data_IF_881794141829
#
_entry.id   IF_881794141829
#
_cell.length_a   1.000
_cell.length_b   1.000
_cell.length_c   1.000
_cell.angle_alpha   90.00
_cell.angle_beta   90.00
_cell.angle_gamma   90.00
#
_symmetry.space_group_name_H-M   'P 1'
#
loop_
_entity.id
_entity.type
_entity.pdbx_description
1 polymer ?
#
# COMPACT_ATOMS: atom_id res chain seq x y z
N UNK A 1 -46.21 -5.13 14.91
CA UNK A 1 -45.16 -5.74 14.86
C UNK A 1 -45.42 -6.89 13.48
N UNK A 2 -46.64 -7.75 13.36
CA UNK A 2 -46.89 -8.36 12.82
C UNK A 2 -47.39 -8.03 11.41
N UNK A 3 -48.02 -6.64 11.39
CA UNK A 3 -48.54 -5.91 9.84
C UNK A 3 -47.09 -5.51 9.50
N UNK A 4 -46.48 -4.84 9.74
CA UNK A 4 -45.26 -4.30 9.16
C UNK A 4 -44.13 -5.11 9.06
N UNK A 5 -44.04 -6.60 9.26
CA UNK A 5 -42.98 -7.77 9.16
C UNK A 5 -43.80 -8.42 7.11
N UNK A 6 -45.17 -7.82 7.56
CA UNK A 6 -45.79 -8.22 6.03
C UNK A 6 -45.68 -8.00 5.08
N UNK A 7 -45.86 -6.55 4.95
CA UNK A 7 -45.76 -5.51 4.37
C UNK A 7 -44.52 -5.24 4.25
N UNK A 8 -43.29 -5.58 4.75
CA UNK A 8 -41.91 -5.28 4.11
C UNK A 8 -41.73 -6.84 3.36
N UNK A 9 -42.38 -8.04 3.39
CA UNK A 9 -42.29 -8.97 2.51
C UNK A 9 -42.83 -8.94 1.34
N UNK A 10 -43.75 -7.95 0.88
CA UNK A 10 -44.41 -7.59 -0.19
C UNK A 10 -43.19 -6.79 -1.12
N UNK A 11 -42.46 -6.21 -0.59
CA UNK A 11 -41.31 -5.33 -1.15
C UNK A 11 -40.29 -5.75 -1.64
N UNK A 12 -39.70 -5.08 -3.13
CA UNK A 12 -38.67 -6.03 -3.47
C UNK A 12 -37.42 -6.36 -2.56
N UNK A 13 -36.48 -7.25 -2.25
CA UNK A 13 -35.34 -7.59 -1.69
C UNK A 13 -34.12 -6.56 -1.68
N UNK A 14 -34.52 -5.23 -2.39
CA UNK A 14 -33.69 -3.98 -1.81
C UNK A 14 -33.50 -3.61 -1.14
N UNK A 15 -32.83 -3.27 -0.14
CA UNK A 15 -32.10 -2.32 1.36
C UNK A 15 -32.63 -0.84 0.78
N UNK A 16 -32.75 -0.59 -0.34
CA UNK A 16 -33.11 0.60 -0.99
C UNK A 16 -34.33 0.81 -0.47
N UNK A 17 -34.85 0.15 -1.40
CA UNK A 17 -36.82 -0.28 -1.36
C UNK A 17 -37.49 -0.35 -0.23
N UNK A 18 -36.73 -0.87 0.59
CA UNK A 18 -37.22 -0.83 2.40
C UNK A 18 -37.04 0.34 3.21
N UNK A 19 -35.88 0.51 3.37
CA UNK A 19 -35.59 2.16 3.73
C UNK A 19 -36.33 3.27 2.78
N UNK A 20 -36.99 3.36 1.84
CA UNK A 20 -37.40 4.23 0.82
C UNK A 20 -39.01 4.37 1.58
N UNK A 21 -39.82 2.83 1.13
CA UNK A 21 -40.88 2.47 1.42
C UNK A 21 -41.22 2.74 3.01
N UNK A 22 -40.06 2.68 4.34
CA UNK A 22 -40.51 3.09 5.11
C UNK A 22 -40.42 4.58 5.65
N UNK A 23 -39.39 5.67 5.22
CA UNK A 23 -39.95 6.49 5.37
C UNK A 23 -41.06 7.34 4.28
N UNK A 24 -41.52 6.50 3.44
CA UNK A 24 -42.45 7.21 2.92
C UNK A 24 -43.94 7.20 3.93
N UNK A 25 -43.53 5.86 4.13
CA UNK A 25 -44.71 5.37 5.25
C UNK A 25 -44.92 6.37 6.75
N UNK A 26 -43.47 6.92 7.19
CA UNK A 26 -43.33 7.90 8.48
C UNK A 26 -43.60 8.95 7.83
N UNK A 27 -43.26 9.72 6.80
CA UNK A 27 -44.08 10.76 6.08
C UNK A 27 -45.33 11.18 5.90
N UNK A 28 -46.23 9.73 5.52
CA UNK A 28 -47.28 9.94 5.29
C UNK A 28 -48.07 10.07 6.88
N UNK A 29 -47.70 8.76 7.88
CA UNK A 29 -47.84 9.04 9.49
C UNK A 29 -47.84 10.60 10.13
N UNK A 30 -46.84 11.10 9.78
CA UNK A 30 -46.35 12.18 10.10
C UNK A 30 -47.66 13.53 9.87
N UNK A 31 -47.98 13.70 8.52
CA UNK A 31 -48.88 14.21 8.06
C UNK A 31 -50.31 13.75 8.48
N UNK A 32 -50.62 12.47 8.26
CA UNK A 32 -52.34 12.58 8.78
C UNK A 32 -52.31 12.87 10.40
N UNK A 33 -50.89 12.61 10.99
CA UNK A 33 -51.34 13.34 12.80
C UNK A 33 -51.41 14.62 12.99
N UNK A 34 -50.76 15.25 11.99
CA UNK A 34 -50.58 16.75 12.46
C UNK A 34 -52.19 17.22 12.02
N UNK A 35 -52.49 16.86 10.13
CA UNK A 35 -53.78 17.02 9.24
C UNK A 35 -54.85 16.78 11.18
N UNK A 36 -55.21 15.32 11.52
CA UNK A 36 -56.17 15.48 12.71
C UNK A 36 -55.81 16.49 13.62
N UNK A 37 -54.76 16.61 13.94
CA UNK A 37 -54.37 17.53 15.04
C UNK A 37 -54.95 18.61 15.05
N UNK A 38 -54.15 19.43 14.07
CA UNK A 38 -54.98 21.25 13.86
C UNK A 38 -56.57 20.71 13.22
N UNK A 39 -57.06 20.11 12.46
CA UNK A 39 -58.49 20.10 12.05
C UNK A 39 -59.00 19.72 13.74
N UNK A 40 -58.67 19.30 14.43
CA UNK A 40 -59.59 18.72 16.04
C UNK A 40 -59.58 20.13 16.51
N UNK A 41 -58.30 21.07 16.69
CA UNK A 41 -57.74 21.87 17.16
C UNK A 41 -58.38 23.29 16.86
N UNK A 42 -58.51 23.45 15.29
CA UNK A 42 -59.19 24.84 14.93
C UNK A 42 -60.91 23.85 14.86
N UNK A 43 -61.86 23.05 14.60
CA UNK A 43 -62.87 22.58 15.30
C UNK A 43 -63.02 22.91 16.15
N UNK A 44 -62.52 22.57 17.50
CA UNK A 44 -62.66 23.05 18.96
C UNK A 44 -62.98 24.37 19.45
N UNK A 45 -61.53 25.19 19.04
CA UNK A 45 -61.52 26.43 18.90
C UNK A 45 -62.64 26.93 18.22
N UNK A 46 -63.33 26.70 17.29
CA UNK A 46 -64.26 27.42 16.49
C UNK A 46 -65.88 27.57 17.25
N UNK A 47 -65.77 25.79 17.96
CA UNK A 47 -66.88 25.31 18.48
C UNK A 47 -67.13 25.84 19.67
N UNK A 48 -66.29 26.71 20.16
CA UNK A 48 -66.01 27.52 21.68
C UNK A 48 -66.69 28.79 21.48
N UNK A 49 -66.58 29.64 19.91
CA UNK A 49 -66.72 30.39 20.21
C UNK A 49 -69.03 30.85 19.74
N UNK A 50 -68.85 31.56 20.82
CA UNK A 50 -70.82 31.15 20.89
C UNK A 50 -71.88 32.13 19.65
N UNK A 51 -70.76 32.85 19.51
CA UNK A 51 -71.00 33.22 18.17
C UNK A 51 -72.06 33.28 16.77
N UNK A 52 -70.90 32.22 16.26
CA UNK A 52 -71.12 30.63 15.16
C UNK A 52 -72.53 29.97 14.65
N UNK A 53 -73.25 30.64 14.08
CA UNK A 53 -74.61 29.49 13.38
C UNK A 53 -74.39 28.25 12.72
N UNK A 54 -74.71 27.30 12.95
CA UNK A 54 -74.80 26.02 12.67
C UNK A 54 -74.14 26.19 10.65
N UNK A 55 -74.47 27.01 10.67
CA UNK A 55 -74.22 26.78 8.62
C UNK A 55 -72.90 27.16 8.88
N UNK A 56 -72.39 28.21 9.16
CA UNK A 56 -71.04 28.76 9.28
C UNK A 56 -69.95 27.99 9.49
N UNK A 57 -70.02 26.89 10.85
CA UNK A 57 -69.34 26.11 11.41
C UNK A 57 -69.45 25.12 10.47
N UNK A 58 -70.15 24.67 9.47
CA UNK A 58 -70.51 23.49 8.43
C UNK A 58 -69.87 23.78 7.35
N UNK A 59 -69.54 25.08 6.66
CA UNK A 59 -69.10 25.46 5.66
C UNK A 59 -67.50 26.01 6.22
N UNK A 60 -67.05 26.11 7.34
CA UNK A 60 -65.43 26.68 8.03
C UNK A 60 -64.95 24.89 8.17
N UNK A 61 -65.47 24.11 8.56
CA UNK A 61 -65.13 22.77 8.94
C UNK A 61 -65.17 22.58 7.41
N UNK A 62 -66.03 22.18 6.29
CA UNK A 62 -65.56 21.46 5.29
C UNK A 62 -64.24 22.36 4.13
N UNK A 63 -64.59 24.14 4.46
CA UNK A 63 -63.39 24.53 3.86
C UNK A 63 -61.63 23.77 4.33
N UNK A 64 -62.25 24.17 5.92
CA UNK A 64 -60.83 24.07 6.77
C UNK A 64 -60.04 22.45 6.22
N UNK A 65 -61.13 20.93 6.06
CA UNK A 65 -60.86 19.76 5.51
C UNK A 65 -60.36 19.80 4.17
N UNK A 66 -60.62 20.32 3.05
CA UNK A 66 -60.28 20.70 1.85
C UNK A 66 -58.80 20.84 1.53
N UNK A 67 -58.68 22.03 2.47
CA UNK A 67 -57.35 22.74 2.49
C UNK A 67 -56.07 21.82 2.97
N UNK A 68 -56.82 21.10 4.23
CA UNK A 68 -55.28 20.62 4.54
C UNK A 68 -55.54 19.39 3.88
N UNK A 69 -56.36 18.54 3.69
CA UNK A 69 -56.51 17.37 2.16
C UNK A 69 -54.88 17.89 1.08
N UNK A 70 -55.64 18.84 0.46
CA UNK A 70 -54.44 19.52 -0.44
C UNK A 70 -53.28 20.29 -0.44
N UNK A 71 -53.07 20.66 1.04
CA UNK A 71 -51.47 20.53 1.58
C UNK A 71 -51.00 19.27 2.14
N UNK A 72 -51.62 18.64 2.18
CA UNK A 72 -51.46 16.73 2.78
C UNK A 72 -50.78 16.28 1.51
N UNK A 73 -51.53 16.01 0.42
CA UNK A 73 -51.31 15.86 -0.87
C UNK A 73 -50.09 16.43 -1.28
N UNK A 74 -49.94 18.00 -1.50
CA UNK A 74 -48.82 18.67 -1.93
C UNK A 74 -47.68 18.53 -1.47
N UNK A 75 -47.80 17.90 0.37
CA UNK A 75 -46.61 18.07 0.61
C UNK A 75 -46.09 16.72 0.78
N UNK A 76 -47.13 15.45 0.60
CA UNK A 76 -46.58 13.93 0.32
C UNK A 76 -46.04 13.72 -0.46
N UNK A 77 -46.18 14.57 -2.28
CA UNK A 77 -45.78 14.46 -3.79
C UNK A 77 -44.43 15.28 -2.99
N UNK A 78 -43.89 16.15 -2.55
CA UNK A 78 -42.86 16.64 -2.76
C UNK A 78 -42.15 16.02 -1.89
N UNK A 79 -42.30 15.60 -0.98
CA UNK A 79 -41.75 14.97 0.58
C UNK A 79 -41.08 13.57 -0.44
N UNK A 80 -42.25 12.66 -1.31
CA UNK A 80 -41.58 11.27 -1.80
C UNK A 80 -40.62 11.42 -2.96
N UNK A 81 -40.62 12.88 -3.45
CA UNK A 81 -40.01 13.34 -4.40
C UNK A 81 -38.16 13.53 -4.08
N UNK A 82 -38.06 14.50 -3.37
CA UNK A 82 -37.09 15.05 -2.81
C UNK A 82 -36.50 13.60 -2.12
N UNK A 83 -37.24 12.92 -1.37
CA UNK A 83 -36.63 11.47 -0.77
C UNK A 83 -36.14 10.21 -1.89
N UNK A 84 -37.27 10.48 -2.67
CA UNK A 84 -36.42 9.57 -3.91
C UNK A 84 -34.97 9.91 -4.41
N UNK A 85 -34.44 11.37 -5.03
CA UNK A 85 -33.57 11.76 -5.81
C UNK A 85 -33.11 11.86 -4.25
N UNK A 86 -32.81 12.06 -3.56
CA UNK A 86 -31.63 12.03 -2.28
C UNK A 86 -31.35 10.85 -2.02
N UNK A 87 -32.09 9.85 -1.83
CA UNK A 87 -31.57 8.25 -2.18
C UNK A 87 -31.52 7.68 -3.22
N UNK A 88 -31.49 8.16 -4.31
CA UNK A 88 -31.10 7.26 -5.58
C UNK A 88 -29.18 8.26 -5.45
N UNK A 89 -29.45 9.61 -5.37
CA UNK A 89 -27.88 9.79 -5.28
C UNK A 89 -26.97 9.75 -3.91
N UNK A 90 -27.27 9.33 -3.30
CA UNK A 90 -26.53 8.65 -1.92
C UNK A 90 -26.53 7.22 -2.59
N UNK A 91 -27.19 6.17 -2.56
CA UNK A 91 -26.88 5.19 -2.91
C UNK A 91 -26.23 4.33 -4.34
N UNK A 92 -26.31 5.52 -5.62
CA UNK A 92 -25.47 4.92 -6.73
C UNK A 92 -23.84 4.76 -6.46
N UNK A 93 -23.70 5.88 -5.57
CA UNK A 93 -22.11 5.06 -5.83
C UNK A 93 -21.97 3.82 -4.78
N UNK A 94 -22.55 3.91 -4.00
CA UNK A 94 -22.57 2.58 -2.47
C UNK A 94 -22.72 1.38 -3.54
N UNK A 95 -23.55 1.64 -4.70
CA UNK A 95 -24.00 0.08 -5.24
C UNK A 95 -22.78 -0.18 -6.35
N UNK A 96 -21.64 0.89 -7.15
CA UNK A 96 -20.72 1.09 -7.54
C UNK A 96 -19.48 0.31 -7.06
N UNK A 97 -19.39 0.46 -5.38
CA UNK A 97 -18.48 0.44 -4.59
C UNK A 97 -18.59 -1.19 -4.72
N UNK A 98 -20.18 -1.62 -4.44
CA UNK A 98 -19.92 -3.33 -4.18
C UNK A 98 -20.12 -4.25 -5.65
N UNK A 99 -19.92 -3.39 -6.76
CA UNK A 99 -19.87 -4.73 -8.00
C UNK A 99 -18.66 -4.32 -8.49
N UNK A 100 -17.85 -3.04 -8.18
CA UNK A 100 -16.25 -2.97 -7.69
C UNK A 100 -15.65 -4.29 -7.30
N UNK A 101 -16.18 -4.32 -5.87
CA UNK A 101 -15.32 -5.40 -5.01
C UNK A 101 -15.74 -6.75 -5.93
N UNK A 102 -17.11 -7.04 -6.35
CA UNK A 102 -16.79 -8.27 -6.77
C UNK A 102 -16.80 -8.92 -8.09
N UNK A 103 -15.73 -7.65 -8.63
CA UNK A 103 -14.90 -7.47 -9.96
C UNK A 103 -13.51 -7.98 -9.29
N UNK A 104 -13.16 -7.39 -8.40
CA UNK A 104 -12.06 -7.25 -7.51
C UNK A 104 -12.01 -9.09 -6.99
N UNK A 105 -12.46 -9.33 -6.34
CA UNK A 105 -13.02 -10.87 -6.01
C UNK A 105 -12.48 -11.91 -7.26
N UNK A 106 -12.90 -11.58 -8.40
CA UNK A 106 -13.18 -12.45 -9.92
C UNK A 106 -11.61 -11.97 -10.25
N UNK A 107 -10.86 -11.18 -9.27
CA UNK A 107 -9.43 -11.09 -9.95
C UNK A 107 -9.23 -9.76 -10.95
N UNK A 108 -10.38 -8.95 -11.45
CA UNK A 108 -10.46 -7.92 -12.62
C UNK A 108 -10.00 -6.46 -11.52
N UNK A 109 -9.68 -5.85 -12.01
CA UNK A 109 -9.17 -4.28 -11.77
C UNK A 109 -10.49 -3.70 -12.16
N UNK A 110 -11.47 -3.12 -11.52
CA UNK A 110 -12.35 -2.36 -12.20
C UNK A 110 -11.95 -1.08 -12.42
N UNK A 111 -12.46 0.33 -13.48
CA UNK A 111 -12.23 1.28 -13.52
C UNK A 111 -12.35 1.94 -12.62
N UNK A 112 -11.54 3.43 -11.59
CA UNK A 112 -12.37 3.89 -10.75
C UNK A 112 -13.48 4.75 -10.95
N UNK A 113 -14.32 4.19 -9.58
CA UNK A 113 -15.82 4.40 -9.42
C UNK A 113 -15.50 6.35 -9.64
N UNK A 114 -16.52 6.71 -10.48
CA UNK A 114 -16.59 8.29 -10.10
C UNK A 114 -16.56 8.94 -8.69
N UNK A 115 -16.03 10.16 -8.79
CA UNK A 115 -15.84 10.75 -7.43
C UNK A 115 -17.44 11.62 -7.58
N UNK A 116 -18.55 11.55 -7.97
CA UNK A 116 -19.84 12.09 -7.99
C UNK A 116 -20.42 12.11 -6.16
N UNK A 117 -19.82 11.63 -5.60
CA UNK A 117 -20.31 11.71 -4.09
C UNK A 117 -19.85 12.84 -3.40
N UNK A 118 -20.40 12.95 -2.22
CA UNK A 118 -20.15 14.03 -1.69
C UNK A 118 -20.14 14.13 0.04
N UNK A 119 -19.17 14.40 0.91
CA UNK A 119 -19.45 13.63 2.06
C UNK A 119 -18.47 12.55 2.08
N UNK A 120 -19.23 11.78 3.21
CA UNK A 120 -18.35 10.55 4.15
C UNK A 120 -18.35 9.74 2.71
N UNK A 121 -19.56 9.63 1.80
CA UNK A 121 -19.64 8.26 0.92
C UNK A 121 -18.59 8.87 -0.17
N UNK A 122 -18.42 10.29 -0.59
CA UNK A 122 -17.23 10.93 -1.37
C UNK A 122 -16.13 10.43 -0.92
N UNK A 123 -15.87 10.19 0.51
CA UNK A 123 -14.24 10.48 1.06
C UNK A 123 -13.83 8.51 0.59
N UNK A 124 -15.54 7.53 1.47
CA UNK A 124 -15.51 6.14 0.77
C UNK A 124 -15.10 5.61 -0.71
N UNK A 125 -15.63 6.45 -1.70
CA UNK A 125 -14.82 6.23 -3.08
C UNK A 125 -13.76 6.76 -3.32
N UNK A 126 -13.11 7.44 -2.56
CA UNK A 126 -11.49 8.20 -2.89
C UNK A 126 -10.71 6.91 -2.12
N UNK A 127 -10.97 7.00 -1.27
CA UNK A 127 -9.96 5.76 -0.45
C UNK A 127 -10.24 4.28 -0.84
N UNK A 128 -11.67 3.79 -1.40
CA UNK A 128 -11.71 2.73 -2.59
C UNK A 128 -10.75 2.71 -3.33
N UNK A 129 -10.80 3.83 -4.36
CA UNK A 129 -9.88 3.69 -5.42
C UNK A 129 -8.72 4.08 -5.14
N UNK A 130 -7.89 4.71 -4.31
CA UNK A 130 -7.13 4.66 -3.94
C UNK A 130 -6.14 3.37 -3.64
N UNK A 131 -7.34 2.13 -2.96
CA UNK A 131 -6.95 0.54 -2.60
C UNK A 131 -7.14 -0.24 -3.80
N UNK A 132 -7.70 0.30 -4.81
CA UNK A 132 -7.71 -0.31 -5.91
C UNK A 132 -6.10 -0.71 -6.79
N UNK A 133 -5.97 1.15 -7.01
CA UNK A 133 -4.66 1.55 -7.35
C UNK A 133 -3.22 0.78 -6.81
N UNK A 134 -3.08 0.69 -5.42
CA UNK A 134 -2.31 0.09 -4.50
C UNK A 134 -2.29 -1.31 -5.11
N UNK A 135 -3.48 -1.94 -4.91
CA UNK A 135 -3.78 -3.21 -5.31
C UNK A 135 -3.15 -3.50 -7.00
N UNK A 136 -3.78 -2.55 -7.93
CA UNK A 136 -3.01 -3.11 -8.85
C UNK A 136 -1.30 -3.23 -9.54
N UNK A 137 -1.20 -1.72 -8.24
CA UNK A 137 0.39 -1.18 -8.89
C UNK A 137 1.02 -2.80 -8.50
N UNK A 138 0.32 -3.33 -7.35
CA UNK A 138 1.37 -4.07 -6.29
C UNK A 138 1.40 -5.55 -7.33
N UNK A 139 0.24 -5.83 -8.19
CA UNK A 139 0.30 -6.87 -9.09
C UNK A 139 0.89 -7.09 -9.82
N UNK A 140 0.72 -5.59 -10.43
CA UNK A 140 1.81 -5.73 -12.05
C UNK A 140 3.38 -5.62 -11.63
N UNK A 141 3.24 -5.33 -10.13
CA UNK A 141 5.25 -5.24 -9.73
C UNK A 141 5.47 -6.67 -9.62
N UNK A 142 4.89 -7.69 -9.20
CA UNK A 142 4.55 -8.90 -8.94
C UNK A 142 4.90 -9.48 -10.10
N UNK A 143 3.92 -9.28 -11.16
CA UNK A 143 4.01 -10.05 -12.10
C UNK A 143 5.06 -9.66 -13.22
N UNK A 144 5.67 -8.02 -12.65
CA UNK A 144 7.38 -7.85 -13.51
C UNK A 144 8.48 -8.97 -12.73
N UNK A 145 8.36 -9.20 -11.38
CA UNK A 145 8.87 -9.74 -11.14
C UNK A 145 9.35 -11.14 -10.92
N UNK A 146 7.83 -11.75 -11.62
CA UNK A 146 8.10 -13.53 -11.83
C UNK A 146 8.47 -13.57 -12.92
N UNK A 147 8.51 -12.33 -14.16
CA UNK A 147 8.94 -12.18 -15.41
C UNK A 147 10.33 -12.24 -15.32
N UNK A 148 11.00 -11.20 -14.50
CA UNK A 148 12.25 -11.04 -14.60
C UNK A 148 13.31 -12.50 -13.98
N UNK A 149 12.50 -12.82 -13.00
CA UNK A 149 12.73 -14.20 -12.12
C UNK A 149 13.55 -15.50 -13.21
N UNK A 150 12.43 -15.54 -14.04
CA UNK A 150 12.04 -16.41 -14.77
C UNK A 150 13.26 -15.99 -15.90
N UNK A 151 13.68 -14.79 -16.00
CA UNK A 151 14.38 -14.65 -17.35
C UNK A 151 16.19 -14.64 -16.47
N UNK A 152 15.99 -14.48 -15.83
CA UNK A 152 17.46 -14.61 -14.92
C UNK A 152 18.03 -16.08 -14.49
N UNK A 153 16.90 -16.65 -13.81
CA UNK A 153 16.70 -18.27 -13.63
C UNK A 153 17.74 -19.11 -15.42
N UNK A 154 16.48 -19.06 -16.08
CA UNK A 154 16.64 -19.78 -17.46
C UNK A 154 18.11 -19.68 -18.08
N UNK A 155 18.89 -18.39 -18.54
CA UNK A 155 20.23 -18.38 -18.28
C UNK A 155 21.35 -19.10 -17.97
N UNK A 156 21.54 -19.29 -16.00
CA UNK A 156 22.95 -20.09 -15.58
C UNK A 156 22.11 -21.70 -15.80
N UNK A 157 20.49 -21.96 -15.49
CA UNK A 157 20.04 -22.88 -16.39
C UNK A 157 20.89 -23.87 -17.74
N UNK A 158 20.53 -22.97 -18.38
CA UNK A 158 20.87 -23.00 -20.12
C UNK A 158 22.55 -23.10 -20.17
N UNK A 159 23.14 -22.15 -19.11
CA UNK A 159 24.87 -22.63 -19.22
C UNK A 159 24.91 -24.13 -18.60
N UNK A 160 24.54 -23.67 -17.59
CA UNK A 160 24.81 -25.36 -16.63
C UNK A 160 24.28 -26.37 -17.24
N UNK A 161 23.19 -26.83 -18.37
CA UNK A 161 23.10 -27.51 -19.24
C UNK A 161 23.67 -28.07 -20.50
N UNK A 162 24.22 -27.18 -20.94
CA UNK A 162 25.07 -26.62 -22.13
C UNK A 162 26.90 -27.45 -21.70
N UNK A 163 27.03 -27.12 -20.60
CA UNK A 163 28.10 -27.24 -20.15
C UNK A 163 28.22 -29.22 -19.86
N UNK A 164 27.13 -29.33 -19.15
CA UNK A 164 27.04 -30.98 -18.54
C UNK A 164 26.47 -31.79 -19.74
N UNK A 165 25.90 -30.79 -20.80
CA UNK A 165 26.24 -31.64 -22.31
C UNK A 165 27.16 -31.90 -23.27
N UNK A 166 27.78 -30.77 -23.49
CA UNK A 166 28.97 -31.39 -24.01
C UNK A 166 30.23 -32.03 -23.29
N UNK A 167 30.07 -32.04 -21.91
CA UNK A 167 30.52 -33.02 -21.25
C UNK A 167 30.46 -34.41 -21.22
N UNK A 168 29.14 -34.70 -21.62
CA UNK A 168 28.33 -35.65 -21.52
C UNK A 168 28.85 -36.80 -23.13
N UNK A 169 28.64 -35.51 -23.75
CA UNK A 169 28.54 -35.87 -25.15
C UNK A 169 30.62 -35.91 -25.78
N UNK A 170 30.75 -35.84 -24.91
CA UNK A 170 32.51 -35.86 -25.43
C UNK A 170 33.23 -34.77 -25.71
N UNK A 171 32.63 -33.88 -26.12
CA UNK A 171 32.47 -32.15 -26.94
C UNK A 171 33.63 -31.59 -26.01
N UNK A 172 33.79 -31.47 -24.67
CA UNK A 172 34.40 -30.96 -23.67
C UNK A 172 35.64 -31.76 -22.63
N UNK A 173 36.60 -31.22 -22.49
CA UNK A 173 36.95 -32.59 -21.26
C UNK A 173 37.02 -31.93 -19.85
N UNK A 174 36.91 -32.38 -18.88
CA UNK A 174 36.51 -31.62 -17.34
C UNK A 174 37.97 -30.87 -17.08
N UNK A 175 37.98 -29.69 -17.13
CA UNK A 175 39.19 -29.00 -16.70
C UNK A 175 38.69 -28.43 -15.46
N UNK A 176 39.74 -27.71 -14.23
CA UNK A 176 39.49 -26.54 -13.16
C UNK A 176 38.66 -25.48 -13.86
N UNK A 177 38.96 -24.61 -14.90
CA UNK A 177 38.47 -23.95 -15.05
C UNK A 177 36.63 -24.31 -15.41
N UNK A 178 36.56 -25.17 -15.69
CA UNK A 178 35.52 -25.44 -16.34
C UNK A 178 34.52 -25.62 -14.80
N UNK A 179 34.96 -26.54 -14.20
CA UNK A 179 34.14 -26.68 -12.74
C UNK A 179 34.33 -25.79 -12.04
N UNK A 180 34.84 -24.28 -11.79
CA UNK A 180 34.96 -23.05 -11.34
C UNK A 180 33.63 -22.25 -12.27
N UNK A 181 33.52 -22.71 -13.84
CA UNK A 181 32.44 -22.09 -14.55
C UNK A 181 30.79 -22.72 -13.70
N UNK A 182 31.05 -23.77 -13.44
CA UNK A 182 29.98 -24.97 -13.19
C UNK A 182 29.23 -24.51 -11.87
N UNK A 183 30.96 -24.29 -10.58
CA UNK A 183 30.38 -23.88 -9.05
C UNK A 183 29.64 -22.82 -9.11
N UNK A 184 30.82 -21.23 -10.28
CA UNK A 184 30.32 -19.91 -9.78
C UNK A 184 28.11 -19.83 -10.41
N UNK A 185 27.84 -20.51 -11.45
CA UNK A 185 26.43 -20.52 -12.40
C UNK A 185 25.80 -20.88 -10.78
N UNK A 186 26.27 -22.66 -10.28
CA UNK A 186 25.46 -23.35 -9.34
C UNK A 186 25.22 -21.85 -8.11
N UNK A 187 26.14 -21.80 -7.82
CA UNK A 187 26.17 -20.41 -6.41
C UNK A 187 25.12 -19.21 -7.45
N UNK A 188 25.48 -18.70 -8.84
CA UNK A 188 24.40 -17.60 -8.67
C UNK A 188 22.81 -18.17 -8.44
N UNK A 189 22.65 -19.64 -8.72
CA UNK A 189 21.13 -20.00 -8.75
C UNK A 189 20.93 -19.97 -7.10
N UNK A 190 21.83 -20.18 -6.36
CA UNK A 190 21.23 -20.27 -4.88
C UNK A 190 21.33 -18.99 -4.21
N UNK A 191 22.19 -18.40 -4.75
CA UNK A 191 21.57 -16.69 -4.52
C UNK A 191 20.15 -16.00 -5.17
N UNK A 192 19.91 -16.48 -6.07
CA UNK A 192 19.13 -15.99 -7.05
C UNK A 192 17.85 -16.77 -6.06
N UNK A 193 17.84 -18.29 -5.45
CA UNK A 193 16.95 -18.68 -4.89
C UNK A 193 16.55 -18.18 -2.80
N UNK A 194 17.89 -17.51 -2.80
CA UNK A 194 17.59 -16.95 -1.27
C UNK A 194 17.18 -15.57 -1.45
N UNK A 195 17.27 -14.81 -2.54
CA UNK A 195 16.51 -14.14 -2.56
C UNK A 195 15.09 -13.63 -2.96
N UNK A 196 14.66 -14.98 -3.82
CA UNK A 196 13.52 -15.41 -3.69
C UNK A 196 12.46 -15.75 -2.36
N UNK A 197 13.05 -16.40 -1.81
CA UNK A 197 12.23 -16.27 -0.17
C UNK A 197 12.47 -15.39 0.28
N UNK A 198 13.27 -14.38 0.24
CA UNK A 198 13.05 -12.99 0.93
C UNK A 198 12.45 -12.19 0.03
N UNK A 199 12.08 -12.49 -1.25
CA UNK A 199 11.30 -11.85 -1.54
C UNK A 199 9.55 -11.92 -1.29
N UNK A 200 9.57 -13.55 -0.90
CA UNK A 200 8.08 -14.30 -0.40
C UNK A 200 8.06 -13.91 0.71
N UNK A 201 8.86 -13.81 2.09
CA UNK A 201 8.63 -13.27 3.07
C UNK A 201 8.32 -11.79 2.95
N UNK A 202 8.96 -11.30 2.28
CA UNK A 202 8.21 -9.85 2.14
C UNK A 202 7.25 -9.99 1.53
N UNK A 203 6.13 -11.03 0.36
CA UNK A 203 4.91 -10.52 -0.32
C UNK A 203 3.79 -11.13 1.25
N UNK A 204 3.97 -11.33 2.07
CA UNK A 204 3.86 -12.30 3.44
C UNK A 204 4.00 -11.07 4.27
N UNK A 205 5.27 -10.16 4.44
CA UNK A 205 5.78 -9.55 5.27
C UNK A 205 5.00 -7.77 5.43
N UNK A 206 4.03 -7.55 4.20
CA UNK A 206 3.40 -6.35 4.28
C UNK A 206 2.25 -6.76 5.74
N UNK A 207 2.10 -7.89 5.99
CA UNK A 207 0.99 -7.75 6.99
C UNK A 207 1.54 -8.77 8.29
N UNK A 208 2.61 -9.29 8.42
CA UNK A 208 2.78 -9.77 9.72
C UNK A 208 4.55 -9.25 10.03
N UNK A 209 5.42 -8.81 9.22
CA UNK A 209 6.59 -8.48 10.01
C UNK A 209 7.27 -7.50 11.11
N UNK A 210 6.33 -6.97 10.73
CA UNK A 210 6.61 -5.31 11.56
C UNK A 210 6.23 -5.72 13.21
N UNK A 211 5.57 -7.33 13.55
CA UNK A 211 5.55 -7.24 14.68
C UNK A 211 7.20 -6.92 15.93
N UNK A 212 7.98 -7.58 15.42
CA UNK A 212 9.34 -7.48 16.13
C UNK A 212 10.50 -6.32 16.22
N UNK A 213 9.82 -5.19 16.58
CA UNK A 213 10.82 -4.23 17.00
C UNK A 213 11.21 -4.19 17.82
N UNK A 214 13.12 -4.41 18.31
CA UNK A 214 13.65 -4.58 18.97
C UNK A 214 14.40 -3.25 19.33
N UNK A 215 14.61 -3.03 20.38
CA UNK A 215 15.73 -1.87 20.74
C UNK A 215 17.20 -2.55 20.42
N UNK A 216 17.59 -1.96 19.62
CA UNK A 216 19.14 -2.37 19.48
C UNK A 216 20.10 -1.13 19.12
N UNK A 217 21.23 -1.21 19.90
CA UNK A 217 22.46 -0.25 19.90
C UNK A 217 22.88 -0.24 18.17
N UNK A 218 22.47 0.79 17.17
CA UNK A 218 22.84 0.48 15.62
C UNK A 218 24.06 0.37 15.83
N UNK A 219 25.12 1.18 16.13
CA UNK A 219 26.79 1.26 16.53
C UNK A 219 27.25 -0.34 16.39
N UNK A 220 26.81 -1.12 17.44
CA UNK A 220 26.86 -2.43 17.94
C UNK A 220 26.32 -3.50 15.96
N UNK A 221 25.08 -3.05 15.54
CA UNK A 221 24.66 -3.81 14.94
C UNK A 221 25.45 -3.33 13.69
N UNK A 222 26.26 -1.84 13.73
CA UNK A 222 27.41 -2.16 12.17
C UNK A 222 28.42 -2.67 12.32
N UNK A 223 29.12 -2.93 13.94
CA UNK A 223 30.19 -3.26 14.02
C UNK A 223 30.25 -5.04 13.55
N UNK A 224 29.00 -5.31 13.89
CA UNK A 224 28.71 -6.94 13.62
C UNK A 224 28.37 -7.13 12.20
N UNK A 225 27.94 -6.38 11.37
CA UNK A 225 28.15 -7.21 10.14
C UNK A 225 28.91 -6.38 9.68
N UNK A 226 29.75 -5.40 9.69
CA UNK A 226 30.97 -5.23 9.43
C UNK A 226 32.39 -6.44 9.22
N UNK A 227 32.28 -6.73 10.46
CA UNK A 227 32.83 -8.45 11.24
C UNK A 227 32.28 -9.14 10.28
N UNK A 228 31.34 -9.42 9.73
CA UNK A 228 30.93 -10.64 8.26
C UNK A 228 32.10 -10.46 7.05
N UNK A 229 32.33 -9.39 6.89
CA UNK A 229 33.34 -9.25 5.55
C UNK A 229 34.34 -9.21 5.50
N UNK A 230 35.28 -8.96 7.01
CA UNK A 230 36.77 -9.08 7.07
C UNK A 230 37.37 -10.18 6.21
N UNK A 231 37.10 -11.58 6.62
CA UNK A 231 37.43 -12.73 5.54
C UNK A 231 37.36 -11.89 3.77
N UNK A 232 36.67 -11.59 3.58
CA UNK A 232 36.64 -11.16 2.23
C UNK A 232 37.35 -9.74 1.91
N UNK A 233 37.64 -8.53 2.63
CA UNK A 233 38.36 -7.53 2.65
C UNK A 233 39.64 -8.12 2.44
N UNK A 234 39.75 -8.78 3.72
CA UNK A 234 41.49 -9.32 3.75
C UNK A 234 41.65 -10.49 2.20
N UNK A 235 40.92 -10.82 1.77
CA UNK A 235 41.18 -11.68 0.79
C UNK A 235 41.38 -10.48 -0.83
N UNK A 236 40.35 -9.81 -0.80
CA UNK A 236 40.13 -8.34 -1.70
C UNK A 236 41.54 -7.45 -1.87
N UNK A 237 42.18 -7.58 -0.72
CA UNK A 237 43.22 -6.69 -0.29
C UNK A 237 42.34 -5.07 0.15
N UNK A 238 41.11 -4.81 0.95
CA UNK A 238 40.52 -3.56 1.47
C UNK A 238 40.58 -3.32 2.91
N UNK A 239 41.12 -2.03 2.75
CA UNK A 239 40.74 -1.89 4.00
C UNK A 239 39.28 -1.22 4.27
N UNK A 240 38.40 -1.06 5.67
CA UNK A 240 37.66 -0.33 6.15
C UNK A 240 37.35 -0.08 7.43
N UNK A 241 37.03 1.11 7.48
CA UNK A 241 37.17 2.12 8.58
C UNK A 241 35.94 2.34 8.89
N UNK A 242 35.24 1.89 10.23
CA UNK A 242 34.09 2.46 10.57
C UNK A 242 34.01 3.16 11.96
N UNK A 243 33.33 4.27 11.58
CA UNK A 243 33.29 5.39 12.74
C UNK A 243 31.59 5.48 12.97
N UNK A 244 31.03 4.85 14.10
CA UNK A 244 29.94 5.17 14.02
C UNK A 244 29.47 5.33 15.50
N UNK A 245 28.43 6.04 16.07
CA UNK A 245 27.92 6.89 17.37
C UNK A 245 26.79 6.06 18.14
N UNK A 246 27.20 5.39 19.03
CA UNK A 246 26.07 4.49 19.61
C UNK A 246 24.84 5.54 19.47
N UNK A 247 23.83 4.32 19.57
CA UNK A 247 22.08 4.99 19.61
C UNK A 247 21.51 3.69 19.24
N UNK A 248 20.82 4.13 20.73
CA UNK A 248 19.79 2.55 21.23
C UNK A 248 18.72 3.36 20.41
N UNK A 249 17.91 2.49 19.23
CA UNK A 249 16.64 2.50 18.24
C UNK A 249 15.95 1.37 18.26
N UNK A 250 14.69 1.50 18.46
CA UNK A 250 13.41 0.72 18.34
C UNK A 250 13.79 0.53 16.62
N UNK A 251 13.68 -0.93 16.21
CA UNK A 251 13.76 -1.22 14.59
C UNK A 251 13.95 -2.82 14.76
N UNK A 252 13.69 -3.25 13.50
CA UNK A 252 13.87 -4.58 12.91
C UNK A 252 15.14 -5.32 12.78
N UNK A 253 15.83 -5.47 13.54
CA UNK A 253 17.60 -5.67 13.79
C UNK A 253 17.50 -5.80 12.49
N UNK A 254 17.25 -7.64 12.03
CA UNK A 254 17.18 -8.50 10.69
C UNK A 254 17.29 -7.76 9.41
N UNK A 255 15.84 -6.70 9.48
CA UNK A 255 16.09 -5.86 8.12
C UNK A 255 17.29 -4.42 8.02
N UNK A 256 17.56 -4.25 9.01
CA UNK A 256 18.44 -3.00 8.96
C UNK A 256 19.92 -3.66 8.75
N UNK A 257 20.27 -5.44 9.47
CA UNK A 257 21.49 -6.10 9.17
C UNK A 257 21.49 -6.14 7.66
N UNK A 258 20.52 -6.09 7.11
CA UNK A 258 20.38 -6.61 5.91
C UNK A 258 20.93 -5.11 4.53
N UNK A 259 20.11 -4.47 5.03
CA UNK A 259 20.43 -3.08 4.59
C UNK A 259 22.16 -2.74 4.63
N UNK A 260 22.48 -2.51 5.87
CA UNK A 260 23.92 -2.41 6.09
C UNK A 260 24.59 -3.66 4.84
N UNK A 261 24.70 -4.74 5.33
CA UNK A 261 25.23 -5.72 4.46
C UNK A 261 25.14 -5.53 3.04
N UNK A 262 23.54 -5.23 2.64
CA UNK A 262 23.69 -4.95 0.80
C UNK A 262 24.79 -3.39 0.57
N UNK A 263 25.07 -3.03 1.40
CA UNK A 263 25.61 -1.20 1.10
C UNK A 263 27.14 -2.11 1.63
N UNK A 264 27.27 -2.68 2.10
CA UNK A 264 28.83 -3.35 2.28
C UNK A 264 29.56 -3.88 1.03
N UNK A 265 28.35 -4.63 1.02
CA UNK A 265 28.69 -5.65 -0.48
C UNK A 265 28.90 -5.15 -1.62
N UNK A 266 28.02 -4.12 -1.97
CA UNK A 266 28.17 -3.45 -2.84
C UNK A 266 29.41 -2.36 -2.93
N UNK A 267 29.59 -1.85 -1.43
CA UNK A 267 30.98 -0.63 -1.68
C UNK A 267 32.41 -2.29 -1.86
N UNK A 268 32.26 -3.08 -1.89
CA UNK A 268 33.43 -3.75 -1.59
C UNK A 268 33.29 -4.18 -3.46
N UNK A 269 32.06 -5.05 -3.72
CA UNK A 269 31.77 -4.93 -5.31
C UNK A 269 32.39 -3.91 -6.36
N UNK A 270 32.45 -3.01 -6.03
CA UNK A 270 32.51 -1.59 -7.27
C UNK A 270 33.93 -1.28 -6.82
N UNK A 271 34.26 -1.75 -5.65
CA UNK A 271 35.59 -0.55 -5.14
C UNK A 271 36.84 -0.41 -6.30
N UNK A 272 37.24 0.15 -6.45
CA UNK A 272 37.96 0.32 -7.34
C UNK A 272 39.69 1.73 -7.01
N UNK A 273 40.29 1.49 -7.04
CA UNK A 273 41.22 2.09 -6.54
C UNK A 273 42.04 1.42 -5.09
N UNK A 274 43.30 2.53 -4.51
CA UNK A 274 43.90 1.70 -3.48
C UNK A 274 43.51 2.40 -1.88
N UNK A 275 42.11 3.16 -1.87
CA UNK A 275 41.32 3.87 -1.04
C UNK A 275 40.68 3.23 -0.01
N UNK A 276 40.70 3.26 1.16
CA UNK A 276 39.50 2.51 2.25
C UNK A 276 37.97 2.48 1.80
N UNK A 277 37.22 1.81 1.88
CA UNK A 277 35.60 1.94 2.10
C UNK A 277 35.73 2.65 3.68
N UNK A 278 35.15 3.71 3.65
CA UNK A 278 34.69 4.26 4.98
C UNK A 278 33.05 3.94 5.40
N UNK A 279 32.60 3.36 6.19
CA UNK A 279 31.45 3.63 7.16
C UNK A 279 31.28 4.60 8.25
N UNK A 280 30.12 5.29 8.26
CA UNK A 280 29.83 6.48 9.11
C UNK A 280 28.50 6.53 9.38
N UNK A 281 28.47 6.17 11.05
CA UNK A 281 27.37 6.55 11.32
C UNK A 281 27.06 7.66 12.60
N UNK A 282 26.27 8.28 12.33
CA UNK A 282 25.89 9.59 13.49
C UNK A 282 24.57 9.88 13.27
N UNK A 283 24.73 10.68 14.68
CA UNK A 283 22.91 11.23 15.19
C UNK A 283 23.34 12.58 14.98
N UNK A 284 22.02 13.00 13.83
CA UNK A 284 21.98 14.28 13.10
C UNK A 284 20.12 14.68 12.94
N UNK A 285 19.95 16.04 13.62
CA UNK A 285 18.69 16.57 13.12
C UNK A 285 17.22 15.71 14.18
N UNK A 286 17.70 14.62 14.80
CA UNK A 286 16.64 13.51 15.16
C UNK A 286 16.42 12.36 14.33
N UNK A 287 17.50 12.05 13.62
CA UNK A 287 17.70 11.29 12.56
C UNK A 287 18.94 10.12 13.14
N UNK A 288 19.15 8.82 12.54
CA UNK A 288 20.52 8.54 12.54
C UNK A 288 20.52 8.41 10.89
N UNK A 289 21.70 8.78 10.89
CA UNK A 289 22.79 8.97 9.11
C UNK A 289 22.95 7.74 9.29
N UNK A 290 23.47 6.55 8.21
CA UNK A 290 24.22 6.20 8.02
C UNK A 290 24.89 6.14 6.65
N UNK A 291 25.77 6.69 6.34
CA UNK A 291 26.74 6.39 4.84
C UNK A 291 27.78 5.19 5.03
N UNK A 292 27.86 4.59 3.05
CA UNK A 292 28.88 3.37 3.24
C UNK A 292 29.68 4.86 1.81
N UNK A 293 30.61 4.83 2.45
CA UNK A 293 31.27 5.10 1.16
C UNK A 293 32.80 4.36 0.54
N UNK A 294 32.78 4.61 -0.64
CA UNK A 294 34.05 3.77 -1.09
C UNK A 294 34.15 4.15 -2.52
N UNK A 295 35.57 4.49 -3.15
CA UNK A 295 36.11 4.52 -4.42
C UNK A 295 35.80 3.67 -5.24
N UNK A 296 35.08 4.19 -6.29
CA UNK A 296 34.38 3.52 -7.45
C UNK A 296 33.82 4.43 -8.55
N UNK A 297 33.75 3.94 -9.72
CA UNK A 297 33.11 4.95 -10.63
C UNK A 297 32.06 5.63 -10.83
N UNK A 298 32.07 6.91 -11.03
CA UNK A 298 30.82 7.38 -11.28
C UNK A 298 29.62 6.56 -11.40
N UNK A 299 28.48 7.09 -10.87
CA UNK A 299 27.28 6.10 -11.29
C UNK A 299 26.74 7.41 -12.23
N UNK A 300 26.42 6.93 -13.41
CA UNK A 300 25.22 8.22 -14.58
C UNK A 300 24.26 8.81 -13.40
N UNK A 301 23.82 10.26 -13.84
CA UNK A 301 22.92 10.93 -13.39
C UNK A 301 21.09 10.18 -13.64
N UNK A 302 21.35 9.58 -14.86
CA UNK A 302 20.37 9.29 -15.57
C UNK A 302 20.05 7.46 -14.32
N UNK A 303 21.11 7.02 -13.84
CA UNK A 303 21.01 5.53 -13.30
C UNK A 303 20.91 5.89 -11.67
N UNK A 304 21.01 7.20 -11.28
CA UNK A 304 21.12 7.77 -9.83
C UNK A 304 20.25 6.97 -9.03
N UNK A 305 18.35 7.12 -9.32
CA UNK A 305 17.62 6.77 -9.31
C UNK A 305 17.03 5.69 -9.87
N UNK A 306 17.39 5.09 -10.53
CA UNK A 306 17.34 3.59 -11.12
C UNK A 306 17.89 2.61 -10.30
N UNK A 307 19.03 2.82 -9.70
CA UNK A 307 19.95 1.75 -9.14
C UNK A 307 19.09 1.12 -8.18
N UNK A 308 17.94 1.61 -7.51
CA UNK A 308 17.14 1.43 -6.11
C UNK A 308 15.58 0.90 -7.05
N UNK A 309 15.89 0.88 -8.62
CA UNK A 309 14.90 -0.13 -8.88
C UNK A 309 15.20 -1.99 -9.19
N UNK A 310 14.24 -2.52 -8.93
CA UNK A 310 14.49 -3.91 -8.69
C UNK A 310 14.57 -4.10 -10.23
N UNK A 311 16.19 -5.44 -10.25
CA UNK A 311 16.88 -5.81 -11.23
C UNK A 311 17.39 -5.10 -11.99
N UNK A 312 17.30 -3.53 -11.74
CA UNK A 312 17.95 -2.47 -12.53
C UNK A 312 19.40 -2.86 -12.47
N UNK A 313 20.49 -2.40 -13.31
CA UNK A 313 22.02 -2.77 -13.60
C UNK A 313 22.27 -1.61 -14.70
N UNK A 314 23.12 -1.12 -14.37
CA UNK A 314 24.08 0.26 -15.01
C UNK A 314 24.30 -1.05 -16.14
N UNK A 315 24.67 -0.43 -17.35
CA UNK A 315 24.92 -1.20 -18.54
C UNK A 315 26.54 -1.55 -18.61
N UNK A 316 27.40 -0.69 -17.81
CA UNK A 316 28.84 -0.80 -17.74
C UNK A 316 28.68 -2.17 -16.09
N UNK A 317 27.62 -2.30 -15.52
CA UNK A 317 27.53 -3.27 -14.31
C UNK A 317 26.92 -4.73 -14.95
N UNK A 318 26.55 -4.70 -16.70
CA UNK A 318 26.07 -5.97 -17.50
C UNK A 318 27.17 -6.30 -17.90
N UNK A 319 28.36 -5.84 -18.03
CA UNK A 319 29.49 -6.32 -19.17
C UNK A 319 30.58 -7.03 -18.10
N UNK A 320 30.45 -6.83 -16.76
CA UNK A 320 31.39 -7.50 -15.40
C UNK A 320 30.85 -8.79 -15.15
N UNK A 321 31.95 -9.80 -15.29
CA UNK A 321 31.33 -11.13 -14.74
C UNK A 321 31.30 -11.40 -13.48
N UNK A 322 31.01 -10.04 -12.75
CA UNK A 322 30.76 -10.52 -11.49
C UNK A 322 29.41 -9.62 -11.37
N UNK A 323 28.17 -10.20 -11.58
CA UNK A 323 27.48 -9.03 -11.55
C UNK A 323 26.16 -9.76 -10.13
N UNK A 324 25.98 -8.72 -9.24
CA UNK A 324 24.72 -8.88 -8.50
C UNK A 324 23.40 -9.10 -9.07
N UNK A 325 22.58 -9.82 -8.81
CA UNK A 325 21.25 -9.59 -8.91
C UNK A 325 20.24 -8.30 -9.34
N UNK A 326 20.19 -7.27 -8.96
CA UNK A 326 19.83 -6.01 -8.54
C UNK A 326 19.17 -5.82 -8.08
N UNK A 327 18.91 -6.60 -7.03
CA UNK A 327 17.78 -6.29 -5.91
C UNK A 327 18.79 -6.03 -4.37
N UNK A 328 19.51 -5.89 -4.00
CA UNK A 328 20.32 -5.38 -2.61
C UNK A 328 19.92 -4.30 -2.70
N UNK A 329 20.12 -3.11 -3.77
CA UNK A 329 19.85 -2.03 -3.36
C UNK A 329 17.98 -1.56 -3.44
N UNK A 330 17.54 -2.18 -4.26
CA UNK A 330 15.78 -1.86 -3.87
C UNK A 330 15.52 -2.96 -2.92
N UNK A 331 15.78 -3.95 -1.90
CA UNK A 331 15.43 -4.36 -0.85
C UNK A 331 15.79 -3.01 0.20
N UNK A 332 16.85 -2.80 0.23
CA UNK A 332 17.31 -1.80 1.16
C UNK A 332 16.58 -1.02 1.40
N UNK A 333 15.90 -0.44 0.15
CA UNK A 333 15.16 1.15 0.29
C UNK A 333 14.30 0.99 0.53
N UNK A 334 13.11 -0.52 0.18
CA UNK A 334 12.24 -1.16 1.01
C UNK A 334 12.05 -0.93 2.23
N UNK A 335 13.07 -1.64 2.97
CA UNK A 335 13.15 -1.97 4.33
C UNK A 335 12.99 -0.50 5.36
N UNK A 336 14.27 0.48 4.52
CA UNK A 336 14.06 2.09 4.71
C UNK A 336 12.94 2.69 4.86
N UNK A 337 12.42 2.34 3.89
CA UNK A 337 10.88 3.65 3.53
C UNK A 337 9.63 3.06 4.56
N UNK A 338 10.25 1.53 5.00
CA UNK A 338 9.06 0.95 6.32
C UNK A 338 9.68 1.56 7.72
N UNK A 339 10.39 1.58 7.91
CA UNK A 339 11.30 2.32 9.05
C UNK A 339 10.89 3.95 8.91
N UNK A 340 10.33 4.16 8.20
CA UNK A 340 10.00 5.90 8.00
C UNK A 340 11.12 6.81 7.98
N UNK A 341 12.25 6.18 7.08
CA UNK A 341 13.72 6.28 6.84
C UNK A 341 13.78 6.99 4.77
N UNK A 342 15.09 7.54 4.88
CA UNK A 342 15.07 7.70 3.63
C UNK A 342 16.40 7.00 3.13
N UNK A 343 16.87 6.58 2.07
CA UNK A 343 17.89 5.96 1.39
C UNK A 343 18.03 6.84 -0.11
N UNK A 344 19.70 7.16 -0.19
CA UNK A 344 19.98 7.90 -1.45
C UNK A 344 21.60 7.26 -1.78
N UNK A 345 21.73 8.01 -2.28
CA UNK A 345 23.16 7.88 -2.91
C UNK A 345 23.84 9.27 -3.75
N UNK A 346 24.71 10.01 -2.82
CA UNK A 346 25.93 10.72 -3.61
C UNK A 346 26.73 10.49 -4.01
N UNK A 347 27.11 11.07 -5.23
CA UNK A 347 28.29 10.45 -6.18
C UNK A 347 29.20 11.59 -6.67
N UNK A 348 30.73 11.22 -6.79
CA UNK A 348 31.65 12.24 -7.09
C UNK A 348 32.18 11.85 -8.34
N UNK A 349 33.19 12.12 -8.82
CA UNK A 349 34.54 11.82 -10.26
C UNK A 349 35.50 10.53 -9.32
N UNK A 350 35.36 10.32 -8.25
CA UNK A 350 36.00 9.38 -7.48
C UNK A 350 34.96 8.15 -6.38
N UNK A 351 34.34 8.48 -5.82
CA UNK A 351 33.41 8.22 -4.55
C UNK A 351 31.69 8.04 -4.80
N UNK A 352 31.45 6.66 -4.88
CA UNK A 352 29.79 6.95 -3.98
C UNK A 352 30.20 6.69 -3.17
N UNK A 353 28.72 7.40 -2.11
CA UNK A 353 28.53 7.03 -1.25
C UNK A 353 26.85 6.98 -0.98
N UNK A 354 26.97 5.89 -0.73
CA UNK A 354 25.36 5.15 -0.39
C UNK A 354 25.09 5.48 1.20
N UNK A 355 23.49 6.25 1.40
CA UNK A 355 23.55 6.68 2.24
C UNK A 355 21.86 6.26 2.83
N UNK A 356 21.63 5.73 4.43
CA UNK A 356 20.28 5.90 4.27
C UNK A 356 20.21 6.69 5.83
N UNK A 357 18.72 6.84 6.45
CA UNK A 357 18.34 8.18 7.12
C UNK A 357 17.58 7.04 7.88
N UNK A 358 17.12 6.93 9.53
CA UNK A 358 16.32 6.40 10.20
C UNK A 358 15.88 7.58 11.34
N UNK A 359 14.78 7.74 11.41
CA UNK A 359 13.98 8.56 12.51
C UNK A 359 14.19 7.71 14.02
N UNK A 360 14.72 8.58 14.80
CA UNK A 360 14.83 8.29 16.05
C UNK A 360 13.75 8.85 16.57
N UNK A 361 12.93 7.55 16.69
CA UNK A 361 11.46 7.78 17.80
C UNK A 361 11.86 7.86 19.20
N UNK A 362 11.53 9.38 20.11
CA UNK A 362 11.67 8.77 21.02
C UNK A 362 10.77 8.01 21.58
N UNK A 363 11.36 7.44 22.60
CA UNK A 363 10.43 6.39 23.56
C UNK A 363 9.52 7.03 24.49
N UNK A 364 8.61 8.08 23.68
CA UNK A 364 7.33 8.64 24.27
C UNK A 364 6.22 7.90 24.15
N UNK A 365 5.72 7.48 25.05
CA UNK A 365 4.44 7.05 24.83
C UNK A 365 3.75 5.68 24.50
N UNK A 366 3.74 4.51 25.34
CA UNK A 366 4.08 3.25 25.42
C UNK A 366 3.30 3.46 26.85
N UNK A 367 2.10 3.73 27.43
CA UNK A 367 1.49 3.63 28.75
C UNK A 367 -0.10 3.10 28.52
#
# INVERSE_FOLDING_TARGET
>A
MQVVKRILSLLPKGFLWRLSALNIVMIASVILLSGLAIYYTACSLVGAISDFNSQQQSLFNQTLFNYLLIFAIMTFILGSLLHFYSTKKLIKPIRNLIEATMQLKKGKYPKPTAETAHGEVGELVTHFNGLIRQLEANEETRRKMISDLSHELRTPLTNLNGYLQALRDGDMQGSQSLYEALHKETRHLMDLTEQMEMLKEWGDMSSRIYTEYNNVDVAELINQCTAVFQWKLEREHLDIYVHAESCEMSVHAKGIRQVINNLIENAIHYHKGENAICLEGKVEYGYYHLSVSGPSERIPAEDQERIFERFYRSNDARNRQYGGSGLGLAIAKEIIEQHNGRIGLTTNERYNTFWFTLPISSIEGAN
#
